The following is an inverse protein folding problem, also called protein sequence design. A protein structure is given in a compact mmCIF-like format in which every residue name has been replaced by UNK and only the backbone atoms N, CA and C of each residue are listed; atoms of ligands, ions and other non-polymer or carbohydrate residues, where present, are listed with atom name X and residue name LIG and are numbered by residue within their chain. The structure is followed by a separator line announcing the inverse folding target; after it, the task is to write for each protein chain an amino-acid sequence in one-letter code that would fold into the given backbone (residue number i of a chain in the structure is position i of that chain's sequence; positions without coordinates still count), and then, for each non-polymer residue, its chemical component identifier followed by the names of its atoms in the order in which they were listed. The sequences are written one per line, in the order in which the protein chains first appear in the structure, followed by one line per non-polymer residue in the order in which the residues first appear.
data_IF_550618101497
#
_entry.id   IF_550618101497
#
_cell.length_a   1.000
_cell.length_b   1.000
_cell.length_c   1.000
_cell.angle_alpha   90.00
_cell.angle_beta   90.00
_cell.angle_gamma   90.00
#
_symmetry.space_group_name_H-M   'P 1'
#
loop_
_entity.id
_entity.type
_entity.pdbx_description
1 polymer ?
#
# COMPACT_ATOMS: atom_id res chain seq x y z
N UNK A 1 27.88 28.14 -30.08
CA UNK A 1 28.11 26.69 -29.79
C UNK A 1 28.02 27.06 -28.07
N UNK A 2 28.04 27.96 -27.37
CA UNK A 2 28.32 27.63 -26.23
C UNK A 2 27.15 28.13 -25.32
N UNK A 3 26.18 28.95 -25.90
CA UNK A 3 24.92 28.79 -25.32
C UNK A 3 23.69 27.58 -25.45
N UNK A 4 23.91 26.54 -26.58
CA UNK A 4 23.32 25.55 -25.85
C UNK A 4 24.11 24.30 -24.92
N UNK A 5 25.32 24.54 -24.79
CA UNK A 5 25.95 23.92 -23.81
C UNK A 5 25.18 24.33 -22.19
N UNK A 6 25.09 25.53 -22.17
CA UNK A 6 24.51 25.96 -20.90
C UNK A 6 23.65 25.58 -20.83
N UNK A 7 22.24 25.58 -21.68
CA UNK A 7 21.28 24.93 -21.31
C UNK A 7 20.88 23.54 -21.14
N UNK A 8 21.94 22.79 -21.56
CA UNK A 8 22.11 21.46 -21.61
C UNK A 8 22.66 20.99 -20.40
N UNK A 9 23.63 21.96 -19.60
CA UNK A 9 23.67 21.70 -18.40
C UNK A 9 22.98 22.44 -17.19
N UNK A 10 22.13 23.21 -17.24
CA UNK A 10 21.14 23.33 -16.93
C UNK A 10 19.97 22.09 -16.42
N UNK A 11 19.59 21.90 -17.34
CA UNK A 11 18.53 20.78 -18.06
C UNK A 11 19.09 19.21 -17.18
N UNK A 12 20.26 19.13 -17.37
CA UNK A 12 21.05 18.03 -16.47
C UNK A 12 20.99 18.20 -14.73
N UNK A 13 21.41 20.02 -14.59
CA UNK A 13 21.26 20.25 -13.01
C UNK A 13 19.76 20.03 -12.57
N UNK A 14 18.57 20.07 -13.17
CA UNK A 14 16.84 20.39 -13.11
C UNK A 14 16.96 19.08 -12.71
N UNK A 15 17.32 18.07 -13.50
CA UNK A 15 16.57 16.58 -13.82
C UNK A 15 17.25 15.95 -12.34
N UNK A 16 18.83 16.12 -11.73
CA UNK A 16 19.58 15.96 -10.38
C UNK A 16 19.05 16.25 -9.35
N UNK A 17 18.16 17.65 -9.15
CA UNK A 17 17.40 18.22 -7.69
C UNK A 17 16.03 17.29 -8.01
N UNK A 18 15.50 17.35 -8.64
CA UNK A 18 14.21 16.38 -8.32
C UNK A 18 14.49 15.07 -8.45
N UNK A 19 14.46 14.38 -7.45
CA UNK A 19 14.75 13.01 -7.02
C UNK A 19 12.99 12.14 -7.69
N UNK A 20 13.05 11.08 -8.23
CA UNK A 20 11.34 11.03 -8.17
C UNK A 20 10.40 11.02 -6.88
N UNK A 21 9.86 11.88 -6.60
CA UNK A 21 8.88 12.32 -5.73
C UNK A 21 7.86 11.55 -5.65
N UNK A 22 7.94 10.35 -5.94
CA UNK A 22 6.70 9.37 -5.53
C UNK A 22 7.05 7.86 -5.37
N UNK A 23 8.23 8.01 -4.66
CA UNK A 23 8.04 6.60 -4.10
C UNK A 23 7.03 6.40 -3.01
N UNK A 24 6.07 5.42 -3.10
CA UNK A 24 4.84 5.70 -2.48
C UNK A 24 5.61 4.94 -1.03
N UNK A 25 5.79 5.31 0.37
CA UNK A 25 5.98 4.38 1.31
C UNK A 25 5.26 3.47 1.72
N UNK A 26 5.43 2.13 1.68
CA UNK A 26 5.12 0.90 2.11
C UNK A 26 5.45 -0.04 3.42
N UNK A 27 4.42 -0.19 3.93
CA UNK A 27 5.41 -0.27 5.58
C UNK A 27 4.57 -2.25 5.47
N UNK A 28 4.99 -3.22 5.23
CA UNK A 28 4.58 -4.92 5.43
C UNK A 28 3.60 -4.80 7.06
N UNK A 29 2.49 -5.01 7.13
CA UNK A 29 1.75 -5.50 8.39
C UNK A 29 1.79 -6.68 8.47
N UNK A 30 1.23 -7.50 7.42
CA UNK A 30 0.82 -9.34 7.51
C UNK A 30 1.48 -9.95 6.48
N UNK A 31 2.12 -11.14 6.02
CA UNK A 31 2.26 -11.84 5.13
C UNK A 31 1.55 -13.33 5.47
N UNK A 32 0.46 -13.61 4.51
CA UNK A 32 -0.61 -14.87 4.51
C UNK A 32 -0.95 -15.76 3.96
N UNK A 33 0.58 -16.81 3.39
CA UNK A 33 0.19 -18.18 3.12
C UNK A 33 -1.27 -17.93 2.26
N UNK A 34 -1.71 -18.43 1.04
CA UNK A 34 -2.97 -18.95 0.91
C UNK A 34 -2.76 -20.47 0.70
N UNK A 35 -3.26 -21.29 1.48
CA UNK A 35 -3.00 -22.88 1.48
C UNK A 35 -3.81 -23.11 -0.25
N UNK A 36 -3.17 -24.27 -1.12
CA UNK A 36 -2.99 -24.68 -2.47
C UNK A 36 -3.17 -23.50 -3.46
N UNK A 37 -2.22 -22.37 -2.92
CA UNK A 37 -1.98 -20.85 -4.46
C UNK A 37 -0.68 -21.05 -4.11
N UNK A 38 -0.14 -20.36 -5.27
CA UNK A 38 1.22 -19.89 -5.50
C UNK A 38 1.46 -18.61 -5.09
N UNK A 39 0.42 -18.23 -4.37
CA UNK A 39 0.80 -16.81 -4.25
C UNK A 39 0.53 -16.31 -2.44
N UNK A 40 1.04 -15.55 -2.26
CA UNK A 40 0.91 -15.13 -0.80
C UNK A 40 0.22 -13.61 -0.20
N UNK A 41 -0.64 -13.61 0.24
CA UNK A 41 -1.24 -11.96 0.63
C UNK A 41 -0.19 -10.95 1.53
N UNK A 42 -0.11 -10.01 0.87
CA UNK A 42 0.50 -8.99 1.69
C UNK A 42 -0.49 -7.98 1.87
N UNK A 43 -0.21 -7.80 3.35
CA UNK A 43 -1.16 -6.76 3.73
C UNK A 43 -0.21 -5.37 3.90
N UNK A 44 0.14 -4.25 3.49
CA UNK A 44 0.59 -2.81 3.82
C UNK A 44 0.15 -1.96 4.33
N UNK A 45 0.72 -1.35 5.24
CA UNK A 45 0.15 0.15 5.26
C UNK A 45 0.72 1.10 4.30
N UNK A 46 0.13 1.74 3.44
CA UNK A 46 0.90 3.03 2.70
C UNK A 46 0.57 3.94 3.47
N UNK A 47 1.58 4.74 3.47
CA UNK A 47 2.14 6.10 4.03
C UNK A 47 1.57 7.35 2.73
N UNK A 48 0.67 7.99 2.67
CA UNK A 48 -0.16 9.13 2.34
C UNK A 48 1.08 10.16 1.88
N UNK A 49 0.94 10.73 0.57
CA UNK A 49 2.09 11.69 0.19
C UNK A 49 0.77 12.97 -0.96
N UNK A 50 1.31 13.44 -1.10
CA UNK A 50 0.49 14.37 -2.17
C UNK A 50 -0.67 14.48 -2.51
N UNK A 51 -0.52 13.08 -3.53
CA UNK A 51 -1.24 12.08 -4.63
C UNK A 51 -2.22 10.88 -3.97
N UNK A 52 -2.10 10.45 -2.82
CA UNK A 52 -2.18 9.39 -2.17
C UNK A 52 -2.91 9.68 -0.74
N UNK A 53 -3.80 8.94 0.01
CA UNK A 53 -4.12 9.44 1.20
C UNK A 53 -3.79 7.96 2.04
N UNK A 54 -2.90 7.45 2.71
CA UNK A 54 -2.79 6.82 4.09
C UNK A 54 -3.90 5.67 3.90
N UNK A 55 -3.44 4.75 3.60
CA UNK A 55 -4.27 3.69 3.69
C UNK A 55 -4.18 2.14 3.90
N UNK A 56 -4.26 1.12 4.04
CA UNK A 56 -4.52 -0.38 4.00
C UNK A 56 -4.88 -0.83 2.59
N UNK A 57 -3.36 -1.52 2.41
CA UNK A 57 -3.20 -2.33 0.81
C UNK A 57 -3.22 -3.89 1.12
N UNK A 58 -4.08 -4.27 0.40
CA UNK A 58 -3.69 -5.60 0.57
C UNK A 58 -3.75 -6.38 -1.09
N UNK A 59 -2.37 -6.68 -1.24
CA UNK A 59 -1.39 -7.46 -2.57
C UNK A 59 -1.44 -8.92 -2.73
N UNK A 60 -1.79 -9.21 -3.51
CA UNK A 60 -1.33 -10.85 -4.10
C UNK A 60 -0.08 -10.54 -4.62
N UNK A 61 1.17 -11.25 -4.09
CA UNK A 61 2.32 -11.19 -4.66
C UNK A 61 2.77 -13.11 -4.85
N UNK A 62 3.01 -13.14 -6.36
CA UNK A 62 3.34 -14.50 -6.55
C UNK A 62 4.75 -14.13 -7.17
N UNK A 63 5.70 -15.53 -7.37
CA UNK A 63 6.97 -15.40 -7.46
C UNK A 63 6.68 -14.77 -8.99
N UNK A 64 5.52 -15.80 -9.85
CA UNK A 64 5.61 -15.54 -11.06
C UNK A 64 5.12 -14.72 -11.74
N UNK A 65 4.37 -13.99 -11.28
CA UNK A 65 3.35 -12.67 -11.65
C UNK A 65 3.26 -11.51 -10.63
N UNK A 66 4.25 -11.27 -10.18
CA UNK A 66 4.65 -10.45 -9.33
C UNK A 66 3.55 -9.99 -8.01
N UNK A 67 3.60 -8.13 -7.99
CA UNK A 67 2.89 -7.89 -7.19
C UNK A 67 1.36 -7.50 -7.77
N UNK A 68 0.52 -7.66 -7.36
CA UNK A 68 -1.52 -7.25 -7.90
C UNK A 68 -2.02 -6.87 -6.76
N UNK A 69 -2.42 -5.70 -6.32
CA UNK A 69 -3.13 -4.53 -5.39
C UNK A 69 -4.59 -5.79 -5.99
N UNK A 70 -4.95 -5.95 -4.98
CA UNK A 70 -6.35 -6.74 -4.67
C UNK A 70 -7.19 -5.76 -4.02
N UNK A 71 -7.04 -4.87 -3.23
CA UNK A 71 -8.04 -3.32 -2.57
C UNK A 71 -6.88 -2.50 -2.23
N UNK A 72 -7.54 -1.52 -1.59
CA UNK A 72 -7.02 0.02 -0.86
C UNK A 72 -8.35 0.27 0.08
N UNK A 73 -7.98 0.13 1.24
CA UNK A 73 -8.96 0.96 1.95
C UNK A 73 -8.69 2.22 2.24
N UNK A 74 -9.01 3.08 1.87
CA UNK A 74 -8.46 4.57 2.12
C UNK A 74 -8.72 5.31 3.35
N UNK A 75 -9.62 4.38 4.16
CA UNK A 75 -10.78 5.08 5.15
C UNK A 75 -9.79 4.20 6.58
N UNK A 76 -8.92 3.64 6.30
CA UNK A 76 -8.17 2.46 7.26
C UNK A 76 -6.66 2.90 7.11
N UNK A 77 -6.34 3.14 8.15
CA UNK A 77 -4.63 3.05 8.44
C UNK A 77 -3.94 1.85 10.02
N UNK A 78 -4.87 1.63 10.32
CA UNK A 78 -4.95 0.44 11.48
C UNK A 78 -4.96 -0.85 10.95
N UNK A 79 -4.73 -2.04 10.82
CA UNK A 79 -4.96 -3.12 10.71
C UNK A 79 -4.75 -4.05 12.53
N UNK A 80 -5.90 -4.11 13.20
CA UNK A 80 -6.34 -4.84 14.53
C UNK A 80 -6.12 -6.20 13.72
N UNK A 81 -6.62 -7.09 13.39
CA UNK A 81 -6.09 -8.69 13.29
C UNK A 81 -6.83 -8.97 11.87
N UNK A 82 -6.47 -10.26 11.29
CA UNK A 82 -6.79 -11.02 9.97
C UNK A 82 -7.15 -11.94 10.36
N UNK A 83 -7.87 -12.76 9.66
CA UNK A 83 -8.25 -14.07 8.89
C UNK A 83 -8.36 -14.52 8.24
N UNK A 84 -7.76 -15.76 7.52
CA UNK A 84 -7.94 -16.25 5.80
C UNK A 84 -9.51 -17.38 6.63
N UNK A 85 -10.25 -17.18 5.87
CA UNK A 85 -11.87 -17.47 5.99
C UNK A 85 -11.86 -18.46 5.44
N UNK A 86 -11.66 -19.82 5.36
CA UNK A 86 -12.34 -21.15 4.48
C UNK A 86 -11.25 -21.16 3.14
N UNK A 87 -9.89 -21.17 3.25
CA UNK A 87 -8.97 -20.60 2.71
C UNK A 87 -8.95 -19.85 1.07
N UNK A 88 -10.68 -19.09 1.09
CA UNK A 88 -11.30 -18.42 0.00
C UNK A 88 -11.19 -16.85 0.39
N UNK A 89 -11.54 -16.38 1.65
CA UNK A 89 -11.69 -15.40 2.02
C UNK A 89 -10.48 -14.81 2.97
N UNK A 90 -10.65 -13.36 3.00
CA UNK A 90 -9.84 -12.46 3.54
C UNK A 90 -10.47 -11.86 5.05
N UNK A 91 -11.03 -12.05 6.06
CA UNK A 91 -11.31 -11.12 7.15
C UNK A 91 -10.09 -10.48 7.75
N UNK A 92 -11.15 -8.80 7.06
CA UNK A 92 -10.02 -7.66 7.87
C UNK A 92 -10.46 -7.20 9.47
N UNK A 93 -9.93 -6.82 9.97
CA UNK A 93 -10.88 -6.22 11.21
C UNK A 93 -9.47 -4.90 11.47
N UNK A 94 -9.84 -3.82 10.85
CA UNK A 94 -9.41 -2.55 10.30
C UNK A 94 -10.29 -0.96 11.37
N UNK A 95 -8.74 0.22 11.52
CA UNK A 95 -9.19 1.18 11.88
C UNK A 95 -8.77 1.99 11.85
N UNK A 96 -9.35 3.25 12.24
CA UNK A 96 -8.25 4.80 11.82
C UNK A 96 -7.76 5.28 13.03
N UNK A 97 -6.64 6.27 12.91
CA UNK A 97 -6.10 6.68 13.79
C UNK A 97 -7.13 7.61 14.28
N UNK A 98 -7.64 8.64 13.67
CA UNK A 98 -8.58 9.71 13.94
C UNK A 98 -9.59 9.50 14.95
N UNK A 99 -9.78 8.27 15.03
CA UNK A 99 -11.18 7.39 15.48
C UNK A 99 -10.48 7.17 16.95
N UNK A 100 -8.84 6.75 17.64
CA UNK A 100 -8.44 7.20 18.61
C UNK A 100 -8.51 8.22 19.13
N UNK A 101 -8.84 9.53 18.64
CA UNK A 101 -8.52 10.85 19.40
C UNK A 101 -9.80 11.43 19.74
N UNK A 102 -11.05 10.69 20.09
CA UNK A 102 -12.51 11.30 20.99
C UNK A 102 -13.54 10.84 20.55
N UNK A 103 -13.67 9.61 19.65
CA UNK A 103 -14.83 8.69 19.78
C UNK A 103 -14.15 7.69 19.88
N UNK A 104 -14.99 6.36 20.50
CA UNK A 104 -14.89 5.02 20.69
C UNK A 104 -15.16 4.75 19.36
N UNK A 105 -14.70 4.58 18.03
CA UNK A 105 -14.84 4.00 16.90
C UNK A 105 -14.47 2.74 17.09
N UNK A 106 -15.53 1.64 16.81
CA UNK A 106 -15.19 0.07 16.81
C UNK A 106 -14.87 0.09 15.74
N UNK A 107 -13.71 -0.70 15.34
CA UNK A 107 -13.37 -1.35 14.16
C UNK A 107 -14.05 -2.05 13.09
N UNK A 108 -14.01 -1.74 12.11
CA UNK A 108 -14.76 -2.67 11.32
C UNK A 108 -14.07 -3.39 10.53
N UNK A 109 -15.33 -4.69 9.86
CA UNK A 109 -15.02 -5.89 9.46
C UNK A 109 -15.01 -6.20 8.55
N UNK A 110 -14.13 -6.14 7.25
CA UNK A 110 -14.05 -5.79 6.19
C UNK A 110 -13.85 -7.38 5.73
N UNK A 111 -14.67 -8.05 4.60
CA UNK A 111 -14.85 -9.46 3.84
C UNK A 111 -13.96 -9.69 2.60
N UNK A 112 -13.04 -10.16 1.72
CA UNK A 112 -12.34 -9.59 0.68
C UNK A 112 -12.34 -11.09 0.20
N UNK A 113 -12.78 -11.56 -0.80
CA UNK A 113 -12.99 -12.74 -1.10
C UNK A 113 -11.85 -12.97 -1.98
N UNK A 114 -11.10 -13.78 -2.18
CA UNK A 114 -9.24 -14.11 -2.86
C UNK A 114 -9.87 -15.35 -3.72
N UNK A 115 -9.53 -15.03 -5.01
CA UNK A 115 -10.36 -15.17 -6.67
C UNK A 115 -8.94 -16.16 -6.53
#
# INVERSE_FOLDING_TARGET
MKRKLVYISLLLLLAACFPPLLEVDRRVLANIPVPGKDYKIVIYYVSGNATVQDCIQVVASSKDSGEQVLENYERYNILESYQLVADSSLMLVVGDSLSYLGSKSKPDTIFLPLK
#
